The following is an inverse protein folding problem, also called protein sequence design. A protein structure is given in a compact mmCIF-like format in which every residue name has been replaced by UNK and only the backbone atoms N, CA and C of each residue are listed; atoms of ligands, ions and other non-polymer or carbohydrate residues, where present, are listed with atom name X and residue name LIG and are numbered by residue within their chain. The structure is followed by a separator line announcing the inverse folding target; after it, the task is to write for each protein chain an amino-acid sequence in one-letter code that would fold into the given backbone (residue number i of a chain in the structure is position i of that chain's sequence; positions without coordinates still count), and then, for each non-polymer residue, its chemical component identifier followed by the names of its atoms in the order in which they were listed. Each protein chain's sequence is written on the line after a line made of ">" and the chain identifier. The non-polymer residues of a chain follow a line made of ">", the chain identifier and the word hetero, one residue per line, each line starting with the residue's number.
data_IF_922836678985
#
_entry.id   IF_922836678985
#
_cell.length_a   1.000
_cell.length_b   1.000
_cell.length_c   1.000
_cell.angle_alpha   90.00
_cell.angle_beta   90.00
_cell.angle_gamma   90.00
#
_symmetry.space_group_name_H-M   'P 1'
#
loop_
_entity.id
_entity.type
_entity.pdbx_description
1 polymer ?
#
# COMPACT_ATOMS: atom_id res chain seq x y z
N UNK A 1 -16.05 -2.96 -12.36
CA UNK A 1 -17.14 -2.01 -12.00
C UNK A 1 -16.86 -2.53 -10.51
N UNK A 2 -16.20 -1.28 -9.98
CA UNK A 2 -15.98 -1.55 -8.50
C UNK A 2 -17.74 -2.21 -8.19
N UNK A 3 -17.33 -2.82 -7.11
CA UNK A 3 -18.34 -3.65 -5.83
C UNK A 3 -18.07 -3.02 -4.65
N UNK A 4 -19.20 -2.36 -3.97
CA UNK A 4 -19.20 -2.26 -2.32
C UNK A 4 -20.08 -3.19 -1.49
N UNK A 5 -20.07 -2.76 -0.04
CA UNK A 5 -20.76 -2.86 0.82
C UNK A 5 -20.76 -4.38 1.17
N UNK A 6 -22.27 -4.84 1.36
CA UNK A 6 -22.39 -6.10 1.70
C UNK A 6 -22.73 -7.45 0.32
N UNK A 7 -23.03 -6.64 -1.02
CA UNK A 7 -23.55 -7.30 -1.88
C UNK A 7 -21.98 -7.58 -2.66
N UNK A 8 -21.18 -7.29 -2.08
CA UNK A 8 -19.49 -7.65 -2.59
C UNK A 8 -19.00 -9.47 -1.90
N UNK A 9 -19.59 -9.51 -0.94
CA UNK A 9 -19.46 -10.81 -0.40
C UNK A 9 -20.46 -11.98 -1.05
N UNK A 10 -21.28 -11.40 -1.89
CA UNK A 10 -21.85 -12.32 -3.10
C UNK A 10 -21.37 -12.76 -4.50
N UNK A 11 -20.28 -11.83 -4.59
CA UNK A 11 -19.55 -11.96 -5.82
C UNK A 11 -18.26 -12.89 -6.28
N UNK A 12 -18.58 -13.43 -7.15
CA UNK A 12 -17.90 -14.62 -7.54
C UNK A 12 -16.82 -14.49 -8.73
N UNK A 13 -15.75 -14.72 -8.90
CA UNK A 13 -14.55 -14.85 -8.03
C UNK A 13 -14.67 -13.99 -6.76
N UNK A 14 -14.65 -14.25 -5.00
CA UNK A 14 -14.30 -13.29 -4.53
C UNK A 14 -13.35 -12.09 -4.55
N UNK A 15 -14.29 -10.96 -4.64
CA UNK A 15 -13.55 -10.26 -4.60
C UNK A 15 -12.50 -9.51 -3.43
N UNK A 16 -11.05 -9.46 -3.83
CA UNK A 16 -10.24 -9.09 -2.45
C UNK A 16 -9.81 -7.44 -3.11
N UNK A 17 -8.99 -6.62 -1.58
CA UNK A 17 -7.98 -5.67 -1.67
C UNK A 17 -7.23 -5.63 -1.14
N UNK A 18 -6.49 -4.57 -0.81
CA UNK A 18 -5.04 -4.92 -0.07
C UNK A 18 -5.16 -3.54 0.84
N UNK A 19 -4.95 -4.13 2.10
CA UNK A 19 -5.08 -2.77 3.31
C UNK A 19 -3.18 -2.53 2.91
N UNK A 20 -3.05 -0.82 2.93
CA UNK A 20 -1.67 -0.78 2.85
C UNK A 20 -1.35 -0.07 4.48
N UNK A 21 -0.17 -0.50 4.64
CA UNK A 21 0.14 0.55 6.32
C UNK A 21 1.67 0.95 6.13
N UNK A 22 2.09 2.25 6.19
CA UNK A 22 3.22 2.61 6.19
C UNK A 22 3.86 2.72 6.82
N UNK A 23 4.93 1.67 7.65
CA UNK A 23 5.81 2.26 9.15
C UNK A 23 5.14 2.13 10.40
N UNK A 24 4.07 0.91 10.26
CA UNK A 24 3.23 1.07 11.55
C UNK A 24 2.35 2.47 12.01
N UNK A 25 1.90 3.28 10.45
CA UNK A 25 1.06 4.63 10.92
C UNK A 25 -0.22 4.44 10.96
N UNK A 26 -0.72 4.86 12.10
CA UNK A 26 -2.23 5.17 12.00
C UNK A 26 -3.27 4.79 10.48
N UNK A 27 -2.88 5.74 9.46
CA UNK A 27 -2.52 5.92 8.34
C UNK A 27 -2.68 4.42 7.20
N UNK A 28 -3.95 3.78 7.20
CA UNK A 28 -4.52 2.84 6.32
C UNK A 28 -5.13 2.63 5.35
N UNK A 29 -4.10 2.81 3.95
CA UNK A 29 -5.51 2.74 3.06
C UNK A 29 -6.00 1.40 1.76
N UNK A 30 -7.05 1.77 1.42
CA UNK A 30 -7.27 0.20 0.44
C UNK A 30 -6.74 0.32 -0.97
N UNK A 31 -5.95 -0.16 -1.51
CA UNK A 31 -5.60 -0.91 -3.08
C UNK A 31 -6.20 -1.51 -3.69
N UNK A 32 -6.97 -1.01 -4.47
CA UNK A 32 -8.26 -2.24 -5.21
C UNK A 32 -7.80 -2.51 -6.54
N UNK A 33 -7.21 -1.96 -7.24
CA UNK A 33 -6.25 -1.73 -8.60
C UNK A 33 -5.23 -3.07 -8.51
N UNK A 34 -4.70 -3.50 -9.89
CA UNK A 34 -3.44 -4.57 -10.02
C UNK A 34 -2.44 -3.48 -10.43
N UNK A 35 -2.42 -2.22 -10.64
CA UNK A 35 -1.23 -1.12 -11.03
C UNK A 35 -0.39 -1.02 -9.67
N UNK A 36 0.73 -0.90 -10.33
CA UNK A 36 1.81 -0.55 -8.85
C UNK A 36 1.44 0.37 -7.58
N UNK A 37 1.37 0.28 -6.30
CA UNK A 37 1.46 0.93 -4.89
C UNK A 37 2.51 2.34 -5.47
N UNK A 38 2.29 3.13 -4.89
CA UNK A 38 2.98 4.41 -5.50
C UNK A 38 3.09 5.10 -3.93
N UNK A 39 4.24 5.38 -3.40
CA UNK A 39 4.85 6.41 -2.19
C UNK A 39 5.57 7.63 -2.37
N UNK A 40 5.22 8.74 -2.28
CA UNK A 40 5.94 9.62 -2.14
C UNK A 40 6.43 10.16 -0.88
N UNK A 41 7.36 11.45 -0.91
CA UNK A 41 7.98 12.04 0.21
C UNK A 41 8.36 11.63 1.25
N UNK A 42 9.31 10.25 0.69
CA UNK A 42 9.71 9.37 2.26
C UNK A 42 10.71 9.80 2.11
N UNK A 43 11.31 9.61 4.04
CA UNK A 43 12.59 10.28 4.05
C UNK A 43 14.12 9.32 3.69
N UNK A 44 15.18 9.66 3.30
CA UNK A 44 16.10 8.73 3.52
C UNK A 44 16.29 8.05 4.79
N UNK A 45 16.36 6.30 4.02
CA UNK A 45 16.10 5.58 5.83
C UNK A 45 15.30 4.03 5.31
N UNK A 46 15.45 3.09 6.36
CA UNK A 46 15.03 1.83 6.08
C UNK A 46 13.07 1.84 6.27
N UNK A 47 12.61 1.80 5.29
CA UNK A 47 10.74 1.68 5.69
C UNK A 47 9.74 0.33 5.65
N UNK A 48 9.09 0.16 6.09
CA UNK A 48 8.37 -0.74 6.12
C UNK A 48 6.99 -0.61 5.58
N UNK A 49 6.40 -1.18 4.73
CA UNK A 49 5.31 -1.39 4.59
C UNK A 49 4.13 -2.66 4.62
N UNK A 50 3.33 -2.79 4.95
CA UNK A 50 2.45 -3.93 5.76
C UNK A 50 1.59 -4.12 4.37
N UNK A 51 1.31 -5.13 3.67
CA UNK A 51 0.19 -5.38 2.92
C UNK A 51 -0.45 -6.56 3.45
N UNK A 52 -1.80 -6.14 3.81
CA UNK A 52 -3.01 -7.39 4.19
C UNK A 52 -3.71 -7.68 3.47
N UNK A 53 -4.03 -8.87 2.39
CA UNK A 53 -4.62 -9.06 1.71
C UNK A 53 -6.63 -9.02 2.67
N UNK A 54 -7.36 -8.53 2.34
CA UNK A 54 -8.96 -8.22 2.78
C UNK A 54 -9.56 -9.37 1.86
N UNK A 55 -10.75 -9.30 2.00
CA UNK A 55 -11.93 -9.87 1.57
C UNK A 55 -13.12 -8.57 1.61
N UNK A 56 -13.92 -8.51 1.25
CA UNK A 56 -15.20 -7.61 1.03
C UNK A 56 -15.49 -7.16 2.54
N UNK A 57 -15.48 -7.80 3.79
CA UNK A 57 -15.74 -7.36 4.49
C UNK A 57 -14.94 -7.20 5.66
N UNK A 58 -13.75 -6.83 5.00
CA UNK A 58 -12.83 -6.36 6.09
C UNK A 58 -11.82 -7.54 6.60
N UNK A 59 -12.22 -8.63 7.07
CA UNK A 59 -11.61 -9.59 6.92
C UNK A 59 -10.22 -9.85 6.65
N UNK A 60 -8.77 -9.73 7.51
CA UNK A 60 -7.76 -10.07 6.50
C UNK A 60 -7.79 -11.06 6.58
N UNK A 61 -7.06 -12.11 5.39
CA UNK A 61 -7.29 -13.10 4.82
C UNK A 61 -5.51 -13.92 4.89
N UNK A 62 -4.31 -12.62 5.14
CA UNK A 62 -3.38 -13.00 4.73
C UNK A 62 -2.36 -11.70 4.71
N UNK A 63 -1.15 -11.64 5.26
CA UNK A 63 -0.49 -10.53 5.35
C UNK A 63 0.98 -10.60 5.24
N UNK A 64 1.59 -9.74 5.17
CA UNK A 64 3.15 -9.89 4.53
C UNK A 64 3.65 -8.34 4.65
N UNK A 65 5.02 -8.22 4.81
CA UNK A 65 5.91 -7.39 5.03
C UNK A 65 7.33 -6.96 3.97
N UNK A 66 7.10 -5.80 3.45
CA UNK A 66 8.41 -5.19 2.50
C UNK A 66 9.20 -4.05 3.05
N UNK A 67 9.90 -4.38 3.34
CA UNK A 67 11.01 -4.01 3.73
C UNK A 67 12.27 -3.23 2.80
N UNK A 68 11.85 -2.19 2.71
CA UNK A 68 13.05 -1.24 1.49
C UNK A 68 13.78 0.00 2.21
N UNK A 69 14.72 0.52 1.32
CA UNK A 69 15.70 1.74 1.82
C UNK A 69 15.11 2.52 1.11
N UNK A 70 14.97 3.65 1.21
CA UNK A 70 14.82 5.24 0.50
C UNK A 70 16.46 5.78 0.56
N UNK A 71 17.03 5.69 -0.78
CA UNK A 71 18.60 6.72 -0.53
C UNK A 71 18.73 7.75 -0.30
N UNK A 72 19.72 8.29 0.34
CA UNK A 72 20.15 9.35 0.51
C UNK A 72 20.21 10.35 -0.61
N UNK A 73 19.88 11.21 -1.09
CA UNK A 73 19.60 12.04 -1.94
C UNK A 73 21.06 12.77 -1.95
N UNK A 74 21.51 12.67 -2.86
CA UNK A 74 23.06 13.73 -3.15
C UNK A 74 22.64 15.15 -3.15
N UNK A 75 23.01 16.14 -2.41
CA UNK A 75 22.63 17.29 -2.52
C UNK A 75 22.84 17.97 -3.93
N UNK A 76 22.01 18.38 -4.90
CA UNK A 76 22.04 18.85 -6.33
C UNK A 76 23.06 19.65 -5.55
N UNK A 77 24.11 19.38 -6.89
CA UNK A 77 25.14 20.39 -7.07
C UNK A 77 24.78 21.50 -7.82
N UNK A 78 24.74 23.10 -7.63
CA UNK A 78 24.05 23.80 -7.80
C UNK A 78 24.54 24.55 -9.60
N UNK A 79 23.59 24.26 -10.42
CA UNK A 79 23.89 24.30 -11.76
C UNK A 79 24.72 25.97 -11.85
N UNK A 80 26.08 25.50 -11.81
CA UNK A 80 26.92 26.96 -12.35
C UNK A 80 26.86 27.32 -12.94
N UNK A 81 26.34 28.89 -13.60
CA UNK A 81 25.56 29.92 -14.71
C UNK A 81 26.76 30.31 -14.86
#
# INVERSE_FOLDING_TARGET
>A
MPVFGKEAADVSPRLGHLHVTLDGSPGTWAHTSGDPIIVVGLKPGTHRMLLDVADPTHKILTSTEVIFTVPQQRPMEPAMN
#
